data_IF_976182663406
#
_entry.id   IF_976182663406
#
_cell.length_a   1.000
_cell.length_b   1.000
_cell.length_c   1.000
_cell.angle_alpha   90.00
_cell.angle_beta   90.00
_cell.angle_gamma   90.00
#
_symmetry.space_group_name_H-M   'P 1'
#
loop_
_entity.id
_entity.type
_entity.pdbx_description
1 polymer ?
#
# COMPACT_ATOMS: atom_id res chain seq x y z
N UNK A 1 31.84 14.12 16.68
CA UNK A 1 32.08 12.91 16.68
C UNK A 1 31.38 12.49 17.93
N UNK A 2 30.44 11.82 17.79
CA UNK A 2 29.87 10.79 16.87
C UNK A 2 28.49 10.56 16.85
N UNK A 3 28.08 10.78 15.46
CA UNK A 3 26.83 10.27 14.88
C UNK A 3 26.87 9.28 13.86
N UNK A 4 27.04 7.82 14.66
CA UNK A 4 26.92 6.71 13.67
C UNK A 4 25.18 6.92 13.13
N UNK A 5 24.92 7.01 11.88
CA UNK A 5 23.42 6.81 10.60
C UNK A 5 23.99 6.01 9.59
N UNK A 6 23.37 5.19 10.26
CA UNK A 6 23.37 3.96 8.62
C UNK A 6 24.47 3.87 7.38
N UNK A 7 25.24 3.13 8.01
CA UNK A 7 25.82 1.85 7.14
C UNK A 7 24.52 1.07 6.27
N UNK A 8 24.54 1.99 4.64
CA UNK A 8 23.53 1.55 3.35
C UNK A 8 23.68 -0.27 4.22
N UNK A 9 22.77 -1.03 4.15
CA UNK A 9 22.92 -2.64 4.63
C UNK A 9 23.24 -3.01 2.82
N UNK A 10 24.12 -3.46 2.17
CA UNK A 10 24.79 -3.82 1.31
C UNK A 10 24.55 -5.35 1.38
N UNK A 11 23.58 -5.99 1.29
CA UNK A 11 22.90 -7.51 1.67
C UNK A 11 23.43 -8.07 0.60
N UNK A 12 23.76 -8.75 0.12
CA UNK A 12 24.12 -9.73 -0.93
C UNK A 12 23.22 -11.21 -0.88
N UNK A 13 22.18 -10.79 -1.74
CA UNK A 13 21.16 -12.06 -1.59
C UNK A 13 19.49 -11.70 -2.57
N UNK A 14 19.44 -11.24 -3.83
CA UNK A 14 18.78 -11.11 -4.41
C UNK A 14 16.96 -11.08 -4.03
N UNK A 15 16.93 -11.02 -3.21
CA UNK A 15 15.18 -10.60 -2.92
C UNK A 15 14.50 -10.50 -1.46
N UNK A 16 15.32 -8.81 -1.58
CA UNK A 16 14.91 -7.99 -0.17
C UNK A 16 14.42 -6.57 -0.43
N UNK A 17 13.41 -6.03 0.18
CA UNK A 17 13.03 -4.67 -0.44
C UNK A 17 14.00 -3.63 0.15
N UNK A 18 14.04 -2.75 -0.85
CA UNK A 18 14.93 -1.56 -0.55
C UNK A 18 14.69 -0.86 0.43
N UNK A 19 15.31 -1.07 1.77
CA UNK A 19 15.25 -0.43 2.94
C UNK A 19 14.83 0.92 2.98
N UNK A 20 15.43 1.79 1.87
CA UNK A 20 14.57 3.23 2.16
C UNK A 20 13.38 3.21 1.94
N UNK A 21 12.70 2.48 0.71
CA UNK A 21 11.40 2.98 0.23
C UNK A 21 10.46 2.46 1.31
N UNK A 22 10.94 1.07 1.93
CA UNK A 22 10.29 0.60 3.23
C UNK A 22 10.08 1.40 4.41
N UNK A 23 11.12 2.04 4.48
CA UNK A 23 11.02 2.84 5.63
C UNK A 23 10.36 4.51 5.39
N UNK A 24 10.12 4.39 4.12
CA UNK A 24 9.14 5.37 3.50
C UNK A 24 7.78 4.94 3.85
N UNK A 25 7.80 4.09 3.22
CA UNK A 25 5.88 3.23 3.20
C UNK A 25 5.89 2.81 4.56
N UNK A 26 6.76 2.73 5.25
CA UNK A 26 6.45 2.26 7.21
C UNK A 26 5.97 3.33 7.82
N UNK A 27 6.33 4.93 7.55
CA UNK A 27 5.81 6.21 8.52
C UNK A 27 4.57 6.21 8.49
N UNK A 28 4.11 6.54 7.03
CA UNK A 28 2.43 6.56 7.19
C UNK A 28 2.41 6.81 5.12
N UNK A 29 1.07 6.45 4.79
CA UNK A 29 0.08 6.50 3.43
C UNK A 29 0.73 7.61 3.10
N UNK A 30 0.11 9.04 3.50
CA UNK A 30 0.81 10.56 3.51
C UNK A 30 2.00 10.82 3.07
N UNK A 31 2.90 10.40 3.95
CA UNK A 31 4.22 10.52 3.80
C UNK A 31 5.17 9.38 2.25
N UNK A 32 4.35 8.42 2.29
CA UNK A 32 4.54 7.58 1.52
C UNK A 32 4.20 8.10 -0.08
N UNK A 33 3.10 8.65 -0.05
CA UNK A 33 2.50 9.52 -1.03
C UNK A 33 3.32 10.75 -1.71
N UNK A 34 3.90 11.40 -0.62
CA UNK A 34 4.10 12.63 -0.98
C UNK A 34 5.79 12.34 -1.47
N UNK A 35 6.52 11.13 -1.14
CA UNK A 35 7.28 10.93 -1.27
C UNK A 35 7.61 10.03 -2.82
N UNK A 36 5.78 9.56 -3.25
CA UNK A 36 5.85 8.95 -4.57
C UNK A 36 5.86 10.10 -5.33
N UNK A 37 4.68 11.39 -5.35
CA UNK A 37 4.87 13.23 -6.43
C UNK A 37 5.83 13.17 -6.94
N UNK A 38 7.36 13.23 -5.78
CA UNK A 38 8.55 13.84 -6.31
C UNK A 38 9.87 12.63 -6.85
N UNK A 39 9.28 11.44 -6.43
CA UNK A 39 10.38 10.34 -6.90
C UNK A 39 9.66 9.62 -7.75
N UNK A 40 10.02 9.65 -9.59
CA UNK A 40 9.92 8.62 -10.66
C UNK A 40 10.38 7.74 -10.58
N UNK A 41 10.39 6.70 -9.59
CA UNK A 41 11.26 5.26 -9.38
C UNK A 41 10.11 4.48 -9.36
N UNK A 42 10.56 2.54 -9.80
CA UNK A 42 9.65 2.01 -9.35
C UNK A 42 10.25 1.65 -7.88
N UNK A 43 9.05 1.54 -6.15
CA UNK A 43 9.53 1.24 -5.75
C UNK A 43 10.21 -0.30 -5.01
N UNK A 44 11.20 -0.58 -5.08
CA UNK A 44 11.54 -2.17 -4.67
C UNK A 44 11.26 -2.40 -3.40
N UNK A 45 9.90 -3.00 -3.25
CA UNK A 45 9.46 -3.32 -1.98
C UNK A 45 9.17 -5.36 -2.04
N UNK A 46 9.87 -5.78 -2.90
CA UNK A 46 9.98 -7.51 -3.51
C UNK A 46 10.19 -8.21 -1.59
N UNK A 47 9.57 -8.95 -1.17
CA UNK A 47 9.73 -9.80 0.29
C UNK A 47 9.44 -8.71 1.10
N UNK A 48 8.67 -7.61 1.32
CA UNK A 48 8.83 -6.47 2.12
C UNK A 48 7.62 -7.32 3.20
N UNK A 49 7.64 -7.80 4.51
CA UNK A 49 6.81 -7.59 5.51
C UNK A 49 6.01 -6.66 5.73
N UNK A 50 4.71 -6.54 5.20
CA UNK A 50 3.58 -5.42 5.54
C UNK A 50 2.41 -5.82 5.77
N UNK A 51 2.44 -7.22 6.55
CA UNK A 51 1.15 -7.46 7.30
C UNK A 51 0.24 -6.70 7.96
N UNK A 52 -1.00 -6.66 7.99
CA UNK A 52 -1.83 -5.47 8.56
C UNK A 52 -1.40 -4.47 8.47
N UNK A 53 -0.42 -3.84 7.32
CA UNK A 53 -0.11 -2.51 7.41
C UNK A 53 -1.34 -1.84 6.82
N UNK A 54 -1.42 -0.24 7.16
CA UNK A 54 -2.72 0.52 6.66
C UNK A 54 -2.27 1.19 5.26
N UNK A 55 -2.38 0.65 4.29
CA UNK A 55 -2.09 1.01 3.48
C UNK A 55 -3.14 1.88 2.37
N UNK A 56 -4.37 1.82 3.09
CA UNK A 56 -5.68 2.28 1.83
C UNK A 56 -4.88 4.15 1.77
N UNK A 57 -5.47 3.77 0.32
CA UNK A 57 -5.29 5.25 -0.46
C UNK A 57 -3.23 5.17 -0.82
N UNK A 58 -2.79 4.37 -0.68
CA UNK A 58 -1.07 4.39 -0.57
C UNK A 58 -1.25 4.05 -2.65
N UNK A 59 -0.06 4.92 -3.12
CA UNK A 59 0.25 4.97 -4.66
C UNK A 59 1.49 3.99 -4.64
N UNK A 60 1.05 2.37 -4.76
CA UNK A 60 1.96 1.53 -4.82
C UNK A 60 1.83 1.10 -6.78
N UNK A 61 1.55 2.51 -7.68
CA UNK A 61 1.98 2.28 -8.91
C UNK A 61 3.14 2.10 -9.33
N UNK A 62 2.97 0.49 -10.54
CA UNK A 62 4.72 -0.09 -10.93
C UNK A 62 5.42 -0.52 -9.34
N UNK A 63 5.24 -0.52 -8.30
CA UNK A 63 5.53 -1.32 -7.04
C UNK A 63 6.49 -2.59 -7.60
N UNK A 64 7.51 -2.81 -7.31
CA UNK A 64 7.88 -4.65 -7.25
C UNK A 64 7.73 -4.88 -5.87
N UNK A 65 6.47 -5.90 -5.67
CA UNK A 65 5.84 -6.40 -4.54
C UNK A 65 6.28 -8.22 -4.61
N UNK A 66 7.25 -8.66 -5.52
CA UNK A 66 7.32 -9.99 -5.21
C UNK A 66 7.59 -10.85 -4.46
N UNK A 67 6.82 -11.46 -3.72
CA UNK A 67 6.72 -11.93 -2.61
C UNK A 67 6.52 -11.61 -1.13
N UNK A 68 6.06 -10.35 -1.39
CA UNK A 68 5.98 -9.49 -0.02
C UNK A 68 4.63 -9.91 0.26
N UNK A 69 4.69 -10.18 1.72
CA UNK A 69 3.40 -10.68 2.39
C UNK A 69 2.69 -8.96 3.29
N UNK A 70 1.78 -9.11 2.96
CA UNK A 70 0.88 -7.82 2.65
C UNK A 70 -0.76 -8.66 3.05
N UNK A 71 -0.31 -9.61 4.04
CA UNK A 71 -1.97 -10.31 4.59
C UNK A 71 -2.27 -9.65 6.05
N UNK A 72 -3.52 -9.71 5.50
CA UNK A 72 -4.37 -8.49 6.87
C UNK A 72 -4.01 -7.01 6.27
N UNK A 73 -3.60 -6.45 5.02
CA UNK A 73 -3.07 -5.41 5.12
C UNK A 73 -4.46 -4.57 4.73
N UNK A 74 -5.00 -3.03 4.78
CA UNK A 74 -6.13 -2.14 4.41
C UNK A 74 -5.36 -1.40 3.15
N UNK A 75 -6.21 -2.42 2.18
CA UNK A 75 -5.14 -1.49 0.80
C UNK A 75 -6.75 -1.20 -0.27
N UNK A 76 -7.64 -0.77 0.60
CA UNK A 76 -8.44 0.56 0.04
C UNK A 76 -8.59 1.51 -0.32
N UNK A 77 -8.56 1.22 -1.56
CA UNK A 77 -7.93 2.55 -2.35
C UNK A 77 -7.14 2.70 -3.05
N UNK A 78 -6.14 1.98 -2.18
CA UNK A 78 -4.46 2.20 -3.22
C UNK A 78 -4.43 1.72 -4.47
N UNK A 79 -3.40 2.30 -4.93
CA UNK A 79 -3.43 2.55 -6.50
C UNK A 79 -2.31 0.91 -6.74
N UNK A 80 -2.45 -0.01 -7.63
CA UNK A 80 -1.85 -0.99 -7.77
C UNK A 80 -1.41 -1.31 -9.20
N UNK A 81 -1.57 0.09 -9.85
CA UNK A 81 -1.43 -0.37 -11.34
C UNK A 81 0.10 -0.78 -11.85
N UNK A 82 0.14 -1.35 -12.91
CA UNK A 82 1.87 -1.90 -13.66
C UNK A 82 2.33 -2.60 -11.83
N UNK A 83 1.52 -3.02 -10.71
CA UNK A 83 2.52 -3.07 -9.43
C UNK A 83 2.72 -4.93 -10.20
N UNK A 84 4.49 -5.44 -9.71
CA UNK A 84 4.79 -6.51 -9.96
C UNK A 84 4.20 -7.77 -8.49
N UNK A 85 3.06 -8.44 -8.77
CA UNK A 85 2.32 -9.08 -7.44
C UNK A 85 2.97 -10.84 -7.25
N UNK A 86 4.03 -10.90 -8.17
CA UNK A 86 4.41 -12.44 -8.42
C UNK A 86 4.80 -12.88 -6.49
N UNK A 87 4.17 -14.08 -6.00
CA UNK A 87 3.94 -14.60 -5.34
C UNK A 87 3.37 -13.70 -3.90
N UNK A 88 3.11 -12.78 -3.91
CA UNK A 88 2.67 -11.72 -2.94
C UNK A 88 1.49 -12.32 -1.86
N UNK A 89 1.72 -12.60 -0.88
CA UNK A 89 0.42 -12.96 0.07
C UNK A 89 -0.62 -11.56 0.14
N UNK A 90 -1.83 -11.63 -0.45
CA UNK A 90 -3.04 -10.83 0.10
C UNK A 90 -4.22 -11.49 0.42
N UNK A 91 -3.61 -12.28 1.32
CA UNK A 91 -4.71 -13.44 2.65
C UNK A 91 -5.73 -11.95 3.08
N UNK A 92 -6.71 -11.99 3.25
CA UNK A 92 -7.39 -11.13 4.16
C UNK A 92 -6.93 -9.75 3.89
N UNK A 93 -6.99 -9.40 3.17
CA UNK A 93 -6.30 -8.05 2.67
C UNK A 93 -7.72 -7.60 3.00
N UNK A 94 -7.39 -6.19 3.11
CA UNK A 94 -9.40 -5.62 2.91
C UNK A 94 -8.88 -4.62 2.20
N UNK A 95 -10.02 -4.57 1.46
CA UNK A 95 -10.14 -3.42 -0.07
C UNK A 95 -11.59 -2.96 0.30
N UNK A 96 -11.67 -1.97 0.40
CA UNK A 96 -13.36 -1.10 0.85
C UNK A 96 -13.79 -0.98 -0.87
N UNK A 97 -14.38 -2.62 -0.96
CA UNK A 97 -15.21 -2.22 -2.32
C UNK A 97 -16.40 -1.73 -1.94
N UNK A 98 -16.31 -0.70 -2.59
CA UNK A 98 -17.72 0.87 -2.77
C UNK A 98 -18.97 0.76 -1.48
N UNK A 99 -18.62 1.67 -0.32
CA UNK A 99 -19.33 2.02 0.74
C UNK A 99 -20.85 1.43 0.17
N UNK A 100 -21.38 0.29 1.04
CA UNK A 100 -22.80 0.17 0.51
C UNK A 100 -23.50 1.85 0.84
N UNK A 101 -24.14 2.47 -0.02
CA UNK A 101 -24.94 3.90 0.47
C UNK A 101 -26.09 3.12 1.26
N UNK A 102 -26.35 2.95 2.21
CA UNK A 102 -27.39 2.72 2.93
C UNK A 102 -28.53 3.62 2.85
N UNK A 103 -29.34 3.43 2.03
CA UNK A 103 -30.48 4.04 2.41
C UNK A 103 -30.57 5.71 1.84
N UNK A 104 -31.11 6.19 0.55
CA UNK A 104 -32.13 7.17 0.46
C UNK A 104 -33.41 6.12 0.74
N UNK A 105 -34.11 6.58 1.46
CA UNK A 105 -35.45 6.01 2.08
C UNK A 105 -35.96 6.69 0.48
N UNK A 106 -36.41 5.48 -0.17
CA UNK A 106 -37.80 5.92 -0.96
C UNK A 106 -38.78 6.35 0.11
N UNK A 107 -39.08 8.24 -0.32
CA UNK A 107 -40.22 8.91 -0.11
C UNK A 107 -41.34 7.77 -0.97
N UNK A 108 -42.27 7.30 0.17
CA UNK A 108 -43.58 6.49 -0.18
C UNK A 108 -44.02 8.09 -0.86
N UNK A 109 -44.95 8.56 -1.56
CA UNK A 109 -46.51 9.04 -1.86
C UNK A 109 -47.46 9.40 -0.86
N UNK A 110 -47.84 10.24 -0.52
CA UNK A 110 -49.49 10.33 -0.50
C UNK A 110 -50.02 10.56 -1.92
N UNK A 111 -50.98 10.05 -2.15
CA UNK A 111 -51.76 10.34 -3.48
C UNK A 111 -52.87 11.27 -2.51
N UNK A 112 -53.17 11.72 -4.00
CA UNK A 112 -54.64 12.90 -3.85
C UNK A 112 -55.15 12.63 -4.92
N UNK A 113 -55.77 12.26 -5.07
CA UNK A 113 -57.34 12.05 -5.92
C UNK A 113 -58.06 13.73 -5.66
#
# INVERSE_FOLDING_TARGET
MTTLRSEGNKTLGGYMANPDHLAVLKQDVETWNNWRDVNYIQPDLSGADLRKAILSGANLSEAYLGGADLSGADLGGADLNGAYLDGVNLSRTFSVRGRPERGRPAQGHPERG
#
